data_IF_143704618265
#
_entry.id   IF_143704618265
#
_cell.length_a   1.000
_cell.length_b   1.000
_cell.length_c   1.000
_cell.angle_alpha   90.00
_cell.angle_beta   90.00
_cell.angle_gamma   90.00
#
_symmetry.space_group_name_H-M   'P 1'
#
loop_
_entity.id
_entity.type
_entity.pdbx_description
1 polymer ?
#
# COMPACT_ATOMS: atom_id res chain seq x y z
N UNK A 1 23.86 15.32 -4.34
CA UNK A 1 22.96 13.69 -3.94
C UNK A 1 21.40 13.96 -3.46
N UNK A 2 20.34 13.48 -3.78
CA UNK A 2 19.21 13.54 -3.21
C UNK A 2 19.41 12.95 -1.99
N UNK A 3 18.85 13.80 -1.04
CA UNK A 3 18.54 13.17 0.73
C UNK A 3 17.60 11.80 0.47
N UNK A 4 17.94 10.53 0.90
CA UNK A 4 17.00 9.39 1.24
C UNK A 4 16.36 9.69 2.41
N UNK A 5 14.76 10.07 2.58
CA UNK A 5 14.42 9.85 3.71
C UNK A 5 14.13 8.81 4.51
N UNK A 6 14.93 8.89 6.01
CA UNK A 6 14.44 7.83 7.09
C UNK A 6 13.31 7.91 7.65
N UNK A 7 12.89 6.62 7.75
CA UNK A 7 11.52 6.24 8.58
C UNK A 7 11.81 5.33 9.60
N UNK A 8 11.48 5.50 10.83
CA UNK A 8 11.16 4.45 12.26
C UNK A 8 10.04 3.45 12.03
N UNK A 9 10.55 2.58 12.01
CA UNK A 9 9.41 1.53 11.78
C UNK A 9 8.58 0.92 13.22
N UNK A 10 7.33 1.17 13.56
CA UNK A 10 6.78 1.17 14.41
C UNK A 10 6.37 -0.08 15.27
N UNK A 11 6.99 -1.32 14.32
CA UNK A 11 6.79 -2.57 14.93
C UNK A 11 8.72 -2.94 15.68
N UNK A 12 9.39 -2.61 14.90
CA UNK A 12 10.45 -3.63 15.21
C UNK A 12 11.56 -1.90 16.16
N UNK A 13 10.89 -0.77 16.06
CA UNK A 13 11.60 0.30 16.62
C UNK A 13 13.11 0.88 15.47
N UNK A 14 13.27 0.28 14.50
CA UNK A 14 14.72 0.41 13.31
C UNK A 14 13.98 1.51 12.45
N UNK A 15 15.22 2.33 12.21
CA UNK A 15 15.47 3.14 10.86
C UNK A 15 15.97 2.63 9.94
N UNK A 16 14.76 2.92 9.00
CA UNK A 16 14.74 2.19 7.44
C UNK A 16 14.67 3.29 6.41
N UNK A 17 15.45 3.30 5.26
CA UNK A 17 15.01 4.04 4.22
C UNK A 17 13.26 4.32 3.75
N UNK A 18 12.59 5.26 3.87
CA UNK A 18 11.22 5.48 3.65
C UNK A 18 10.78 4.05 2.11
N UNK A 19 11.50 3.87 1.30
CA UNK A 19 11.54 3.25 -0.05
C UNK A 19 11.59 1.53 0.65
N UNK A 20 11.98 1.71 1.86
CA UNK A 20 11.63 -0.06 2.09
C UNK A 20 10.98 -0.43 3.74
N UNK A 21 10.11 0.61 3.75
CA UNK A 21 9.22 0.24 4.41
C UNK A 21 8.03 0.82 3.87
N UNK A 22 6.56 0.06 4.45
CA UNK A 22 4.91 0.21 3.93
C UNK A 22 4.55 1.24 4.93
N UNK A 23 3.92 2.12 4.43
CA UNK A 23 3.12 3.26 4.56
C UNK A 23 1.80 2.87 5.16
N UNK A 24 1.27 2.80 6.53
CA UNK A 24 -0.26 2.69 7.09
C UNK A 24 -0.46 4.14 7.22
N UNK A 25 -2.17 4.38 6.91
CA UNK A 25 -2.36 5.32 7.20
C UNK A 25 -3.92 5.61 8.20
N UNK A 26 -4.42 5.99 9.10
CA UNK A 26 -5.48 6.90 9.40
C UNK A 26 -6.19 7.95 8.51
N UNK A 27 -6.95 7.23 8.33
CA UNK A 27 -8.03 8.16 6.96
C UNK A 27 -8.41 9.31 8.11
N UNK A 28 -9.20 10.21 7.18
CA UNK A 28 -9.99 11.51 7.99
C UNK A 28 -11.32 10.81 8.64
N UNK A 29 -11.85 9.66 7.95
CA UNK A 29 -12.86 8.98 8.47
C UNK A 29 -12.44 8.26 9.79
N UNK A 30 -11.41 7.71 10.30
CA UNK A 30 -11.16 7.33 11.32
C UNK A 30 -10.51 6.14 11.22
N UNK A 31 -10.62 5.36 10.09
CA UNK A 31 -9.63 4.00 9.65
C UNK A 31 -8.48 3.94 9.35
N UNK A 32 -7.81 2.73 9.60
CA UNK A 32 -6.73 2.53 9.58
C UNK A 32 -6.42 1.41 7.66
N UNK A 33 -5.05 1.97 7.47
CA UNK A 33 -5.26 1.03 6.12
C UNK A 33 -3.82 0.98 5.49
N UNK A 34 -3.40 0.09 5.05
CA UNK A 34 -2.87 -0.01 3.93
C UNK A 34 -2.01 1.04 2.82
N UNK A 35 -0.95 1.38 2.96
CA UNK A 35 -0.92 2.94 1.78
C UNK A 35 0.35 2.75 1.32
N UNK A 36 0.69 1.65 0.31
CA UNK A 36 2.10 1.39 -0.06
C UNK A 36 2.19 2.54 -1.02
N UNK A 37 1.39 3.51 -1.95
CA UNK A 37 1.23 4.09 -2.91
C UNK A 37 2.23 6.06 -2.03
N UNK A 38 1.42 6.05 -0.55
CA UNK A 38 1.98 6.97 0.05
C UNK A 38 1.23 8.21 -0.16
N UNK A 39 0.00 8.18 -0.68
CA UNK A 39 -0.94 9.35 -1.01
C UNK A 39 -2.09 9.43 -0.69
N UNK A 40 -2.65 8.15 0.11
CA UNK A 40 -3.87 8.62 1.36
C UNK A 40 -3.62 10.06 1.99
N UNK A 41 -4.76 10.37 1.85
CA UNK A 41 -4.65 11.58 3.22
C UNK A 41 -5.11 11.21 4.46
N UNK A 42 -4.06 11.55 5.62
CA UNK A 42 -4.14 11.04 6.62
C UNK A 42 -3.36 11.21 7.45
N UNK A 43 -3.26 10.34 8.74
CA UNK A 43 -1.64 10.71 9.90
C UNK A 43 -1.30 8.96 9.28
N UNK A 44 0.02 9.46 8.50
CA UNK A 44 0.83 8.07 8.19
C UNK A 44 1.72 7.33 9.49
N UNK A 45 1.92 6.27 9.44
CA UNK A 45 2.97 5.31 9.65
C UNK A 45 4.29 4.42 9.04
N UNK A 46 4.99 3.92 9.97
CA UNK A 46 5.68 2.97 8.80
C UNK A 46 6.34 2.03 9.63
N UNK A 47 5.84 0.58 9.00
CA UNK A 47 5.83 -1.02 9.32
C UNK A 47 6.56 -1.92 8.44
N UNK A 48 7.94 -2.52 8.60
CA UNK A 48 8.45 -3.33 7.85
C UNK A 48 7.85 -4.40 6.88
N UNK A 49 8.09 -4.52 6.10
CA UNK A 49 7.12 -5.98 5.23
C UNK A 49 7.14 -7.22 6.05
N UNK A 50 6.89 -7.01 6.76
CA UNK A 50 6.75 -8.75 7.74
C UNK A 50 5.66 -8.56 8.47
N UNK A 51 5.14 -10.33 8.83
CA UNK A 51 4.07 -10.53 9.57
C UNK A 51 4.93 -10.11 11.13
N UNK A 52 6.34 -10.38 11.59
CA UNK A 52 6.58 -10.09 12.85
C UNK A 52 6.30 -8.83 13.50
N UNK A 53 7.09 -7.62 12.21
CA UNK A 53 6.74 -6.48 12.47
C UNK A 53 5.29 -5.95 12.89
N UNK A 54 4.12 -6.44 12.15
CA UNK A 54 2.69 -6.68 12.92
C UNK A 54 2.48 -7.08 13.87
N UNK A 55 2.95 -8.48 14.44
CA UNK A 55 2.87 -8.61 15.53
C UNK A 55 3.25 -7.72 16.92
N UNK A 56 4.41 -7.49 16.72
CA UNK A 56 5.10 -6.77 17.75
C UNK A 56 4.26 -5.07 17.43
N UNK A 57 4.09 -4.85 16.41
CA UNK A 57 3.22 -3.46 16.67
C UNK A 57 2.14 -3.93 17.80
N UNK A 58 1.07 -4.76 17.23
CA UNK A 58 0.02 -5.09 17.66
C UNK A 58 0.14 -5.10 19.18
N UNK A 59 1.12 -6.29 19.65
CA UNK A 59 1.52 -6.64 21.48
C UNK A 59 1.64 -5.72 22.01
N UNK A 60 2.30 -4.25 21.29
CA UNK A 60 3.11 -3.01 21.88
C UNK A 60 1.75 -2.04 22.12
N UNK A 61 0.72 -2.33 20.89
CA UNK A 61 0.08 -0.98 21.35
C UNK A 61 0.49 -0.01 20.34
N UNK A 62 1.36 -0.12 19.44
CA UNK A 62 1.83 0.79 19.04
C UNK A 62 1.29 1.49 17.74
N UNK A 63 0.38 0.94 17.16
CA UNK A 63 -0.95 1.47 16.10
C UNK A 63 -1.47 2.43 17.11
N UNK A 64 -2.63 2.28 18.40
CA UNK A 64 -3.03 3.71 19.24
C UNK A 64 -2.25 4.43 19.08
N UNK A 65 -0.90 4.31 19.54
CA UNK A 65 0.39 5.59 20.15
C UNK A 65 0.65 6.18 18.27
N UNK A 66 1.13 5.16 17.25
CA UNK A 66 0.88 6.05 16.17
C UNK A 66 0.08 6.90 15.59
N UNK A 67 -1.12 6.39 15.80
CA UNK A 67 -2.00 7.15 15.07
C UNK A 67 -2.80 7.86 15.93
N UNK A 68 -2.73 7.62 17.21
CA UNK A 68 -3.34 8.57 18.18
C UNK A 68 -4.45 8.95 17.89
N UNK A 69 -5.04 7.78 18.37
CA UNK A 69 -6.46 7.03 18.89
C UNK A 69 -6.60 5.95 19.59
N UNK A 70 -7.85 5.13 20.45
CA UNK A 70 -8.25 3.99 20.29
C UNK A 70 -8.35 3.05 19.23
N UNK A 71 -7.42 1.91 18.82
CA UNK A 71 -8.01 1.08 18.19
C UNK A 71 -8.51 -0.46 18.33
N UNK A 72 -9.49 -0.69 18.12
CA UNK A 72 -10.74 -1.80 18.00
C UNK A 72 -10.03 -2.95 17.67
N UNK A 73 -10.41 -3.90 18.81
CA UNK A 73 -9.59 -5.17 18.01
C UNK A 73 -10.17 -6.09 16.49
N UNK A 74 -11.48 -5.15 16.45
CA UNK A 74 -11.99 -5.64 14.79
C UNK A 74 -11.16 -4.43 13.99
N UNK A 75 -10.73 -3.53 14.15
CA UNK A 75 -9.54 -2.90 13.02
C UNK A 75 -8.71 -3.22 13.07
N UNK A 76 -8.11 -4.19 14.34
CA UNK A 76 -6.74 -4.82 14.19
C UNK A 76 -7.10 -5.82 13.06
N UNK A 77 -7.81 -6.38 13.30
CA UNK A 77 -8.49 -7.71 12.49
C UNK A 77 -8.79 -7.45 11.01
N UNK A 78 -9.31 -6.50 10.64
CA UNK A 78 -9.20 -5.75 9.30
C UNK A 78 -7.86 -5.47 8.70
N UNK A 79 -7.45 -4.69 9.76
CA UNK A 79 -5.70 -4.27 9.16
C UNK A 79 -4.87 -5.26 9.00
N UNK A 80 -4.78 -6.24 10.04
CA UNK A 80 -4.07 -7.68 9.85
C UNK A 80 -4.59 -8.08 8.52
N UNK A 81 -5.98 -8.42 8.21
CA UNK A 81 -6.23 -8.87 6.71
C UNK A 81 -5.72 -8.57 5.33
N UNK A 82 -5.94 -7.34 5.61
CA UNK A 82 -5.60 -6.18 4.27
C UNK A 82 -3.86 -6.48 4.14
N UNK A 83 -3.12 -6.75 6.09
CA UNK A 83 -1.56 -6.54 5.60
C UNK A 83 -1.22 -7.56 5.23
N UNK A 84 -1.86 -9.12 5.10
CA UNK A 84 -1.83 -10.30 5.07
C UNK A 84 -1.78 -10.44 3.30
N UNK A 85 -2.81 -9.59 2.89
CA UNK A 85 -3.16 -9.33 1.21
C UNK A 85 -1.30 -8.48 0.95
N UNK A 86 -1.59 -7.69 1.40
CA UNK A 86 -0.86 -6.78 0.60
C UNK A 86 1.01 -7.51 0.54
N UNK A 87 1.49 -8.53 1.73
CA UNK A 87 2.18 -9.55 1.63
C UNK A 87 2.39 -9.86 0.94
N UNK A 88 1.12 -11.01 0.61
CA UNK A 88 1.14 -11.69 -0.55
C UNK A 88 1.04 -11.67 -1.92
N UNK A 89 0.79 -10.39 -2.42
CA UNK A 89 0.81 -9.70 -3.36
C UNK A 89 2.52 -9.45 -3.52
N UNK A 90 3.14 -8.69 -2.65
CA UNK A 90 4.51 -8.14 -2.80
C UNK A 90 5.29 -9.69 -2.77
N UNK A 91 4.88 -11.24 -2.09
CA UNK A 91 5.85 -11.90 -2.29
C UNK A 91 5.46 -12.48 -4.01
N UNK A 92 4.28 -12.69 -4.46
CA UNK A 92 4.10 -12.69 -6.00
C UNK A 92 4.72 -12.09 -6.79
N UNK A 93 4.81 -10.89 -6.59
CA UNK A 93 5.64 -9.55 -7.92
C UNK A 93 7.13 -10.13 -7.53
N UNK A 94 7.50 -10.49 -6.53
CA UNK A 94 9.07 -10.97 -6.43
C UNK A 94 9.34 -12.24 -6.83
N UNK A 95 8.39 -12.89 -7.00
CA UNK A 95 8.56 -14.86 -7.90
C UNK A 95 8.71 -14.61 -8.83
N UNK A 96 8.30 -12.99 -10.29
CA UNK A 96 7.49 -13.11 -11.54
C UNK A 96 8.65 -12.78 -11.85
N UNK A 97 9.99 -12.23 -11.35
CA UNK A 97 11.19 -11.55 -11.78
C UNK A 97 12.42 -11.80 -11.29
N UNK A 98 13.07 -13.16 -10.94
CA UNK A 98 13.96 -13.41 -9.68
C UNK A 98 15.35 -12.10 -9.73
N UNK A 99 15.18 -11.67 -10.89
CA UNK A 99 16.61 -10.82 -11.62
C UNK A 99 16.16 -9.63 -11.38
N UNK A 100 15.48 -8.88 -10.46
CA UNK A 100 15.29 -7.45 -10.41
C UNK A 100 15.41 -6.57 -11.33
N UNK A 101 15.21 -6.82 -12.85
CA UNK A 101 14.96 -5.77 -13.73
C UNK A 101 13.21 -5.57 -14.36
N UNK A 102 12.77 -4.95 -13.65
CA UNK A 102 11.71 -4.08 -13.91
C UNK A 102 12.10 -2.73 -13.53
N UNK A 103 12.34 -2.54 -14.90
CA UNK A 103 12.75 -0.88 -15.41
C UNK A 103 11.28 0.10 -14.53
N UNK A 104 11.69 1.36 -14.05
CA UNK A 104 11.10 1.89 -13.62
C UNK A 104 9.87 2.88 -15.38
N UNK A 105 9.33 2.28 -15.78
CA UNK A 105 8.52 2.88 -16.41
C UNK A 105 7.35 1.80 -17.34
N UNK A 106 6.40 1.54 -17.15
CA UNK A 106 5.47 1.13 -18.05
C UNK A 106 4.20 2.21 -17.07
N UNK A 107 4.20 3.14 -16.32
CA UNK A 107 3.66 4.20 -17.22
C UNK A 107 2.51 3.43 -18.16
N UNK A 108 1.38 3.97 -17.27
CA UNK A 108 -0.04 4.15 -17.62
C UNK A 108 -0.55 5.53 -18.18
N UNK A 109 0.21 4.83 -19.94
CA UNK A 109 -0.45 6.01 -20.79
C UNK A 109 -2.10 5.34 -21.81
N UNK A 110 -3.36 5.45 -20.47
CA UNK A 110 -4.26 5.17 -21.18
C UNK A 110 -4.35 5.95 -22.37
N UNK A 111 -3.88 5.49 -23.70
CA UNK A 111 -4.73 6.32 -24.74
C UNK A 111 -6.40 5.78 -24.52
N UNK A 112 -7.37 6.56 -24.16
CA UNK A 112 -9.00 6.50 -23.97
C UNK A 112 -9.41 6.90 -25.53
N UNK A 113 -10.30 6.36 -26.34
CA UNK A 113 -11.08 6.46 -26.71
C UNK A 113 -10.50 6.93 -28.82
N UNK A 114 -11.05 6.53 -29.08
CA UNK A 114 -11.85 7.33 -30.83
C UNK A 114 -12.25 5.94 -31.50
N UNK A 115 -13.42 6.19 -31.49
CA UNK A 115 -14.10 5.92 -33.37
C UNK A 115 -15.16 4.60 -32.94
N UNK A 116 -16.79 5.27 -32.69
CA UNK A 116 -17.78 5.32 -33.22
C UNK A 116 -17.63 4.53 -34.46
N UNK A 117 -18.20 3.26 -35.17
CA UNK A 117 -18.05 3.16 -36.26
C UNK A 117 -19.29 2.31 -36.43
N UNK A 118 -20.59 2.79 -37.23
CA UNK A 118 -22.20 2.87 -37.51
C UNK A 118 -22.60 1.89 -38.33
N UNK A 119 -23.43 1.01 -37.86
CA UNK A 119 -23.52 -0.14 -38.62
C UNK A 119 -24.59 0.47 -39.68
N UNK A 120 -24.56 0.14 -41.10
CA UNK A 120 -25.72 0.47 -42.27
C UNK A 120 -26.97 -0.57 -42.03
N UNK A 121 -28.05 0.37 -41.35
CA UNK A 121 -29.26 -0.43 -41.78
C UNK A 121 -29.75 0.38 -43.34
N UNK A 122 -30.35 -0.49 -44.18
CA UNK A 122 -30.40 0.01 -45.41
C UNK A 122 -30.73 -1.35 -46.25
N UNK A 123 -32.27 -1.91 -45.95
CA UNK A 123 -33.50 -2.27 -46.81
C UNK A 123 -33.97 -1.36 -47.67
N UNK A 124 -34.01 -1.76 -48.89
CA UNK A 124 -35.34 -1.15 -50.02
C UNK A 124 -34.58 -1.95 -51.52
N UNK A 125 -35.14 -2.83 -51.82
CA UNK A 125 -36.47 -3.30 -52.69
C UNK A 125 -36.29 -4.66 -52.79
#
# INVERSE_FOLDING_TARGET
>A
MKHVPMRTCIGCGEERPKASLVRLVRTPEGDIAVDPTGRRPGRGAYLCPSRECFQRARKRRAFSRAFRMEVSEETLVKLEAEWEAYLRAREAEATSDPSGKIYAADAARGSAERGERSAPVGEET
#
